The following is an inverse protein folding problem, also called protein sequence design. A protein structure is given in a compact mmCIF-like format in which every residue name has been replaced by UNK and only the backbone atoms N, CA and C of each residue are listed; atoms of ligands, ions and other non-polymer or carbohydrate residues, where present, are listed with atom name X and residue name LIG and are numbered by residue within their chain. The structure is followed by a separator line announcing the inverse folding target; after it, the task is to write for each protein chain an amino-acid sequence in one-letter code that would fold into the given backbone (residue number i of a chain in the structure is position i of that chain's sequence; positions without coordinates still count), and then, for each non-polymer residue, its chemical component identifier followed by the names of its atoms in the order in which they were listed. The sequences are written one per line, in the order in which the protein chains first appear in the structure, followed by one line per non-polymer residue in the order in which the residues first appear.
data_IF_964254384909
#
_entry.id   IF_964254384909
#
_cell.length_a   1.000
_cell.length_b   1.000
_cell.length_c   1.000
_cell.angle_alpha   90.00
_cell.angle_beta   90.00
_cell.angle_gamma   90.00
#
_symmetry.space_group_name_H-M   'P 1'
#
loop_
_entity.id
_entity.type
_entity.pdbx_description
1 polymer ?
#
# COMPACT_ATOMS: atom_id res chain seq x y z
N UNK A 1 -15.71 -0.97 18.45
CA UNK A 1 -15.21 -2.40 18.78
C UNK A 1 -16.31 -3.48 18.72
N UNK A 2 -17.02 -3.25 19.93
CA UNK A 2 -18.64 -4.40 20.04
C UNK A 2 -19.08 -4.09 19.60
N UNK A 3 -19.70 -3.16 18.91
CA UNK A 3 -20.66 -2.82 17.86
C UNK A 3 -20.14 -3.17 16.29
N UNK A 4 -18.56 -3.00 15.82
CA UNK A 4 -17.88 -3.59 14.46
C UNK A 4 -17.89 -5.18 14.62
N UNK A 5 -17.60 -6.09 15.32
CA UNK A 5 -17.76 -7.52 15.76
C UNK A 5 -19.03 -8.36 15.65
N UNK A 6 -20.33 -7.19 16.24
CA UNK A 6 -21.55 -7.77 15.92
C UNK A 6 -22.43 -7.18 14.72
N UNK A 7 -21.23 -6.98 13.81
CA UNK A 7 -22.16 -6.17 12.60
C UNK A 7 -21.53 -7.45 11.55
N UNK A 8 -20.39 -8.27 11.62
CA UNK A 8 -19.88 -8.76 10.74
C UNK A 8 -20.70 -9.49 9.50
N UNK A 9 -22.04 -9.98 9.66
CA UNK A 9 -22.80 -10.65 9.31
C UNK A 9 -23.51 -9.80 8.06
N UNK A 10 -23.02 -8.38 8.83
CA UNK A 10 -23.72 -7.31 8.10
C UNK A 10 -22.72 -6.74 6.72
N UNK A 11 -21.59 -7.10 6.83
CA UNK A 11 -20.39 -6.40 6.27
C UNK A 11 -20.71 -6.66 4.97
N UNK A 12 -20.07 -6.29 3.65
CA UNK A 12 -20.13 -6.14 2.34
C UNK A 12 -18.75 -6.43 2.06
N UNK A 13 -18.85 -7.97 1.52
CA UNK A 13 -17.33 -8.62 0.63
C UNK A 13 -16.88 -7.65 -0.40
N UNK A 14 -16.54 -6.53 0.24
CA UNK A 14 -16.34 -5.39 -0.56
C UNK A 14 -14.80 -4.52 -0.11
N UNK A 15 -13.62 -3.99 -0.64
CA UNK A 15 -12.72 -3.75 -0.60
C UNK A 15 -12.60 -2.17 -1.60
N UNK A 16 -12.18 -1.37 -0.72
CA UNK A 16 -12.00 0.20 -1.87
C UNK A 16 -10.22 0.02 -2.13
N UNK A 17 -9.26 0.01 -2.75
CA UNK A 17 -8.45 0.06 -3.78
C UNK A 17 -8.48 1.65 -4.17
N UNK A 18 -7.21 2.49 -3.18
CA UNK A 18 -6.91 3.81 -3.46
C UNK A 18 -5.57 3.56 -3.96
N UNK A 19 -5.31 4.04 -5.32
CA UNK A 19 -4.07 4.12 -6.09
C UNK A 19 -3.61 5.89 -6.39
N UNK A 20 -2.49 5.77 -5.85
CA UNK A 20 -2.01 7.22 -6.46
C UNK A 20 -1.43 7.53 -7.85
N UNK A 21 -0.92 8.57 -8.23
CA UNK A 21 -0.70 8.43 -9.54
C UNK A 21 0.40 7.95 -9.96
N UNK A 22 0.52 7.58 -11.24
CA UNK A 22 1.32 6.74 -11.60
C UNK A 22 2.92 7.48 -12.01
N UNK A 23 3.99 7.00 -11.65
CA UNK A 23 5.45 7.90 -12.19
C UNK A 23 6.03 7.20 -13.13
N UNK A 24 7.23 7.38 -14.02
CA UNK A 24 7.69 6.82 -14.94
C UNK A 24 8.22 5.19 -14.14
N UNK A 25 8.25 5.10 -12.69
CA UNK A 25 9.12 3.62 -11.75
C UNK A 25 8.08 2.95 -11.36
N UNK A 26 7.01 3.92 -11.35
CA UNK A 26 5.59 2.91 -10.26
C UNK A 26 4.48 3.38 -10.80
N UNK A 27 4.13 2.24 -10.71
CA UNK A 27 2.14 2.30 -11.35
C UNK A 27 1.82 1.03 -10.49
N UNK A 28 0.94 1.98 -9.24
CA UNK A 28 0.14 1.82 -8.59
C UNK A 28 -1.36 1.43 -8.29
N UNK A 29 -1.72 1.68 -9.30
CA UNK A 29 -3.21 0.92 -10.50
C UNK A 29 -3.04 -0.16 -10.68
N UNK A 30 -1.66 -0.36 -11.54
CA UNK A 30 -1.39 -1.91 -11.60
C UNK A 30 -1.08 -2.43 -10.50
N UNK A 31 -0.27 -2.46 -9.03
CA UNK A 31 -0.01 -3.14 -7.88
C UNK A 31 -1.53 -2.80 -7.15
N UNK A 32 -2.24 -2.50 -7.38
CA UNK A 32 -4.16 -2.52 -6.74
C UNK A 32 -4.48 -3.64 -7.64
N UNK A 33 -4.27 -3.46 -8.41
CA UNK A 33 -4.80 -4.61 -9.65
C UNK A 33 -5.05 -6.16 -9.32
N UNK A 34 -3.04 -5.87 -9.33
CA UNK A 34 -2.49 -7.21 -9.22
C UNK A 34 -2.52 -7.89 -7.41
N UNK A 35 -3.30 -6.61 -6.70
CA UNK A 35 -3.77 -6.89 -5.30
C UNK A 35 -4.93 -7.45 -5.33
N UNK A 36 -5.92 -6.95 -5.95
CA UNK A 36 -7.23 -7.65 -5.90
C UNK A 36 -7.36 -8.86 -6.73
N UNK A 37 -6.50 -8.94 -7.46
CA UNK A 37 -6.81 -10.30 -8.77
C UNK A 37 -6.87 -11.68 -7.58
N UNK A 38 -6.36 -11.73 -6.43
CA UNK A 38 -6.83 -12.83 -5.45
C UNK A 38 -8.70 -12.99 -5.02
N UNK A 39 -8.82 -12.02 -5.44
CA UNK A 39 -10.27 -12.03 -4.74
C UNK A 39 -11.25 -13.11 -5.06
N UNK A 40 -11.95 -13.54 -4.36
CA UNK A 40 -12.72 -14.71 -5.09
C UNK A 40 -14.08 -14.13 -5.87
N UNK A 41 -14.89 -14.62 -6.74
CA UNK A 41 -16.05 -14.05 -7.51
C UNK A 41 -17.41 -13.61 -6.42
N UNK A 42 -16.74 -13.61 -5.14
CA UNK A 42 -18.02 -13.24 -4.43
C UNK A 42 -17.22 -11.99 -3.37
N UNK A 43 -16.46 -11.52 -3.94
CA UNK A 43 -16.03 -9.95 -3.31
C UNK A 43 -15.96 -9.08 -4.85
N UNK A 44 -15.90 -7.86 -4.44
CA UNK A 44 -15.87 -6.86 -5.00
C UNK A 44 -14.76 -6.05 -4.73
N UNK A 45 -13.81 -5.44 -5.25
CA UNK A 45 -12.76 -4.58 -5.52
C UNK A 45 -13.25 -3.14 -6.12
N UNK A 46 -13.73 -2.06 -5.35
CA UNK A 46 -13.89 -0.96 -5.85
C UNK A 46 -12.54 0.03 -6.41
N UNK A 47 -12.00 0.31 -7.55
CA UNK A 47 -10.87 0.95 -7.51
C UNK A 47 -11.25 2.23 -8.02
N UNK A 48 -10.29 3.31 -6.97
CA UNK A 48 -10.06 4.69 -7.21
C UNK A 48 -9.16 5.12 -7.53
N UNK A 49 -8.42 5.14 -8.11
CA UNK A 49 -6.79 5.02 -9.25
C UNK A 49 -6.98 6.48 -9.54
N UNK A 50 -6.13 7.58 -8.94
CA UNK A 50 -5.75 9.01 -9.42
C UNK A 50 -5.71 8.83 -10.94
N UNK A 51 -4.45 8.37 -11.34
CA UNK A 51 -4.26 8.24 -12.46
C UNK A 51 -5.89 8.19 -13.86
N UNK A 52 -6.39 7.29 -13.24
CA UNK A 52 -7.96 6.77 -14.32
C UNK A 52 -8.50 7.90 -14.18
N UNK A 53 -8.67 8.51 -13.45
CA UNK A 53 -9.52 9.86 -13.29
C UNK A 53 -9.44 11.31 -13.48
N UNK A 54 -9.80 12.10 -13.89
CA UNK A 54 -9.90 13.12 -14.60
C UNK A 54 -9.12 14.11 -14.11
N UNK A 55 -9.42 13.77 -12.43
CA UNK A 55 -8.98 15.02 -11.61
C UNK A 55 -9.11 14.88 -10.32
N UNK A 56 -8.24 15.54 -9.53
CA UNK A 56 -8.56 15.34 -8.00
C UNK A 56 -9.89 15.57 -7.67
N UNK A 57 -10.63 16.23 -7.67
CA UNK A 57 -11.71 16.64 -7.05
C UNK A 57 -12.41 15.24 -7.69
N UNK A 58 -13.06 14.85 -8.88
CA UNK A 58 -13.61 13.77 -8.84
C UNK A 58 -13.19 12.31 -8.09
N UNK A 59 -11.42 12.11 -7.90
CA UNK A 59 -10.81 11.01 -7.35
C UNK A 59 -11.12 11.34 -6.16
N UNK A 60 -11.09 12.41 -4.86
CA UNK A 60 -11.20 12.49 -3.58
C UNK A 60 -13.13 12.16 -3.35
N UNK A 61 -13.50 12.95 -4.52
CA UNK A 61 -15.30 12.24 -4.31
C UNK A 61 -15.28 10.66 -4.32
N UNK A 62 -15.08 10.45 -5.44
CA UNK A 62 -15.37 9.18 -5.71
C UNK A 62 -14.81 8.26 -4.36
N UNK A 63 -13.31 8.52 -3.64
CA UNK A 63 -12.65 7.65 -2.78
C UNK A 63 -13.88 8.13 -1.02
N UNK A 64 -13.88 8.94 -1.18
CA UNK A 64 -15.04 9.65 0.20
C UNK A 64 -16.79 8.98 0.06
N UNK A 65 -16.77 8.59 -1.30
CA UNK A 65 -17.82 8.25 -1.59
C UNK A 65 -17.89 6.47 -1.27
N UNK A 66 -16.94 6.02 -1.67
CA UNK A 66 -16.75 4.49 -1.35
C UNK A 66 -16.27 4.23 0.36
N UNK A 67 -15.31 5.17 0.65
CA UNK A 67 -15.41 4.51 2.31
C UNK A 67 -16.55 5.15 2.73
N UNK A 68 -17.51 6.08 2.85
CA UNK A 68 -18.75 6.54 3.41
C UNK A 68 -19.88 5.04 3.36
N UNK A 69 -19.72 4.72 2.53
CA UNK A 69 -20.26 2.94 2.25
C UNK A 69 -20.43 1.87 3.54
N UNK A 70 -19.21 2.21 3.76
CA UNK A 70 -18.59 1.27 4.67
C UNK A 70 -17.56 -0.02 4.39
N UNK A 71 -16.64 -0.16 3.37
CA UNK A 71 -16.17 -1.20 2.74
C UNK A 71 -15.37 -2.01 3.83
N UNK A 72 -15.06 -3.07 3.68
CA UNK A 72 -14.22 -3.82 4.84
C UNK A 72 -12.53 -4.04 5.25
N UNK A 73 -12.60 -3.34 3.76
CA UNK A 73 -10.60 -3.18 3.77
C UNK A 73 -11.25 -1.57 2.86
N UNK A 74 -10.07 -0.55 3.30
CA UNK A 74 -9.46 0.00 2.06
C UNK A 74 -7.83 0.02 2.34
N UNK A 75 -7.41 -0.07 1.60
CA UNK A 75 -6.15 -0.55 0.48
C UNK A 75 -5.41 1.00 0.31
N UNK A 76 -4.49 1.19 0.32
CA UNK A 76 -4.24 2.45 -0.01
C UNK A 76 -2.63 2.01 -0.85
N UNK A 77 -2.04 2.00 -2.09
CA UNK A 77 -0.89 1.97 -2.73
C UNK A 77 -0.46 3.60 -3.03
N UNK A 78 0.68 4.13 -2.51
CA UNK A 78 1.21 5.37 -3.32
C UNK A 78 1.97 5.96 -2.27
N UNK A 79 2.18 6.99 -2.85
CA UNK A 79 3.23 8.08 -1.93
C UNK A 79 2.58 8.59 -0.77
N UNK A 80 3.06 8.97 0.54
CA UNK A 80 2.72 9.65 1.65
C UNK A 80 3.62 10.17 2.25
N UNK A 81 3.13 11.76 2.92
CA UNK A 81 3.88 11.79 4.30
C UNK A 81 3.28 11.57 5.15
N UNK A 82 4.18 12.14 6.19
CA UNK A 82 3.17 11.03 7.82
C UNK A 82 1.86 11.68 7.86
N UNK A 83 1.24 12.74 7.58
CA UNK A 83 0.07 13.46 8.12
C UNK A 83 -0.86 13.02 6.57
N UNK A 84 -0.60 13.22 5.13
CA UNK A 84 -1.25 12.52 3.76
C UNK A 84 -0.77 11.95 3.00
N UNK A 85 -1.86 11.05 2.28
CA UNK A 85 -1.41 10.45 1.22
C UNK A 85 -1.73 11.25 -0.06
N UNK A 86 -0.51 10.91 -1.00
CA UNK A 86 -0.57 11.38 -2.26
C UNK A 86 0.95 11.79 -2.20
N UNK A 87 1.08 12.36 -3.75
CA UNK A 87 2.49 12.97 -3.38
C UNK A 87 2.47 14.18 -4.10
N UNK A 88 2.57 14.76 -5.47
CA UNK A 88 2.13 15.94 -5.77
C UNK A 88 0.63 16.72 -5.46
N UNK A 89 -0.20 15.99 -5.18
CA UNK A 89 -1.77 16.45 -5.11
C UNK A 89 -2.02 15.42 -3.37
N UNK A 90 -2.98 16.17 -2.80
CA UNK A 90 -3.24 15.42 -1.43
C UNK A 90 -4.39 14.43 -1.82
N UNK A 91 -4.55 13.42 -1.74
CA UNK A 91 -5.86 12.03 -1.54
C UNK A 91 -6.79 12.28 -0.65
N UNK A 92 -5.73 11.76 0.96
CA UNK A 92 -6.16 12.14 2.02
C UNK A 92 -5.10 12.40 2.85
N UNK A 93 -5.95 13.53 4.21
CA UNK A 93 -5.24 14.31 4.91
C UNK A 93 -5.42 14.10 6.43
N UNK A 94 -4.76 14.41 7.48
CA UNK A 94 -5.44 14.59 8.70
C UNK A 94 -7.00 15.85 8.50
N UNK A 95 -6.79 16.83 8.31
CA UNK A 95 -7.70 18.00 7.84
C UNK A 95 -9.04 17.17 7.46
N UNK A 96 -8.71 16.31 6.12
CA UNK A 96 -10.24 15.69 5.87
C UNK A 96 -10.94 15.24 6.85
N UNK A 97 -10.22 13.82 7.90
CA UNK A 97 -11.15 13.54 8.94
C UNK A 97 -12.07 14.22 9.56
N UNK A 98 -12.06 15.73 9.85
CA UNK A 98 -12.69 16.38 10.64
C UNK A 98 -14.33 16.08 10.16
N UNK A 99 -14.67 15.67 8.62
CA UNK A 99 -15.52 15.99 7.89
C UNK A 99 -15.86 14.65 7.37
N UNK A 100 -15.13 13.52 7.93
CA UNK A 100 -15.44 12.71 6.82
C UNK A 100 -16.02 11.59 7.92
N UNK A 101 -17.09 11.18 7.16
CA UNK A 101 -18.21 10.42 7.46
C UNK A 101 -18.67 8.83 6.90
N UNK A 102 -18.65 7.56 7.97
CA UNK A 102 -18.96 6.09 7.41
C UNK A 102 -20.33 6.28 7.82
N UNK A 103 -21.41 6.13 6.82
CA UNK A 103 -22.57 5.52 7.24
C UNK A 103 -23.12 3.87 7.42
N UNK A 104 -21.68 3.37 7.23
CA UNK A 104 -21.59 1.71 7.85
C UNK A 104 -20.38 1.52 8.72
N UNK A 105 -19.94 0.62 8.83
CA UNK A 105 -18.87 0.27 9.62
C UNK A 105 -18.06 0.67 9.10
N UNK A 106 -16.78 1.18 10.27
CA UNK A 106 -15.94 1.62 10.20
C UNK A 106 -15.08 0.75 9.93
N UNK A 107 -13.70 1.20 8.31
CA UNK A 107 -13.25 0.07 7.49
C UNK A 107 -11.46 -0.50 8.46
N UNK A 108 -11.24 -1.69 7.75
CA UNK A 108 -10.22 -1.44 8.13
C UNK A 108 -8.83 -0.65 7.23
N UNK A 109 -8.21 -0.45 7.92
CA UNK A 109 -6.86 0.34 6.60
C UNK A 109 -5.64 -0.14 6.68
N UNK A 110 -5.32 -0.49 5.60
CA UNK A 110 -3.96 -0.72 4.80
C UNK A 110 -3.30 -0.46 3.98
N UNK A 111 -2.32 0.53 4.58
CA UNK A 111 -1.91 1.74 4.43
C UNK A 111 -0.30 1.49 3.87
N UNK A 112 -0.16 0.74 2.20
CA UNK A 112 1.08 0.62 1.55
C UNK A 112 2.06 1.78 0.88
N UNK A 113 2.57 2.38 1.76
CA UNK A 113 3.09 3.87 1.63
C UNK A 113 4.01 3.91 2.35
N UNK A 114 4.38 5.40 2.45
CA UNK A 114 5.34 5.87 3.14
C UNK A 114 5.52 6.48 4.51
N UNK A 115 5.79 6.17 5.78
CA UNK A 115 5.25 6.78 6.61
C UNK A 115 3.81 7.30 7.33
N UNK A 116 2.99 6.97 6.75
CA UNK A 116 1.89 7.18 7.34
C UNK A 116 1.28 6.91 9.09
N UNK A 117 1.96 5.71 9.46
CA UNK A 117 1.98 5.24 10.71
C UNK A 117 3.30 6.00 11.60
N UNK A 118 3.78 7.55 11.28
CA UNK A 118 5.34 7.66 11.85
C UNK A 118 4.95 8.10 13.51
N UNK A 119 4.35 6.78 14.14
CA UNK A 119 3.66 7.67 15.49
C UNK A 119 5.22 8.04 16.60
N UNK A 120 6.10 7.65 16.07
CA UNK A 120 7.19 7.76 17.08
C UNK A 120 7.81 9.54 17.52
N UNK A 121 6.68 10.42 16.29
CA UNK A 121 8.00 12.06 16.13
C UNK A 121 7.03 12.76 17.01
N UNK A 122 7.63 13.35 18.39
CA UNK A 122 6.79 13.99 19.12
C UNK A 122 6.05 15.62 18.70
N UNK A 123 4.81 15.66 19.14
CA UNK A 123 3.97 16.57 18.40
C UNK A 123 3.36 16.60 16.88
N UNK A 124 3.61 15.22 16.31
CA UNK A 124 3.15 15.10 15.15
C UNK A 124 2.08 13.56 15.71
N UNK A 125 0.64 13.85 15.19
CA UNK A 125 -0.10 12.61 15.35
C UNK A 125 -0.31 12.49 13.67
N UNK A 126 0.49 11.01 13.05
CA UNK A 126 0.62 10.67 11.97
C UNK A 126 -1.18 10.08 11.50
N UNK A 127 -0.72 10.01 9.77
CA UNK A 127 -2.44 9.86 9.55
C UNK A 127 -2.97 8.56 9.99
N UNK A 128 -2.05 7.26 10.30
CA UNK A 128 -2.57 6.27 10.07
C UNK A 128 -3.13 6.73 11.89
N UNK A 129 -2.26 7.22 12.52
CA UNK A 129 -2.86 7.38 14.08
C UNK A 129 -4.29 8.05 14.19
N UNK A 130 -4.61 9.64 13.53
CA UNK A 130 -5.47 9.98 12.76
C UNK A 130 -6.63 9.84 12.75
N UNK A 131 -6.12 8.48 11.37
CA UNK A 131 -7.06 7.57 11.16
C UNK A 131 -7.94 6.62 12.13
N UNK A 132 -7.31 6.11 13.35
CA UNK A 132 -7.78 5.92 14.50
C UNK A 132 -8.38 6.33 15.87
N UNK A 133 -7.88 7.26 15.93
CA UNK A 133 -8.70 8.45 16.54
C UNK A 133 -9.59 8.93 16.49
N UNK A 134 -10.54 9.16 15.45
CA UNK A 134 -11.33 9.57 14.84
C UNK A 134 -12.14 8.21 14.92
N UNK A 135 -13.46 8.65 15.94
CA UNK A 135 -14.51 7.40 15.79
C UNK A 135 -15.12 6.92 14.65
N UNK A 136 -15.32 7.68 13.71
CA UNK A 136 -15.97 7.51 12.53
C UNK A 136 -14.82 6.84 11.50
N UNK A 137 -13.73 7.37 11.35
CA UNK A 137 -12.40 6.81 9.91
C UNK A 137 -12.01 5.45 10.14
N UNK A 138 -11.78 4.95 11.17
CA UNK A 138 -11.19 3.73 10.74
C UNK A 138 -11.57 2.72 12.82
N UNK A 139 -11.64 1.37 12.13
CA UNK A 139 -11.63 0.69 13.44
C UNK A 139 -10.15 -0.44 13.23
N UNK A 140 -9.35 -0.30 12.45
CA UNK A 140 -7.91 -0.39 12.60
C UNK A 140 -7.43 -0.19 11.57
N UNK A 141 -5.87 0.48 11.58
CA UNK A 141 -4.77 0.88 10.22
C UNK A 141 -3.57 -0.04 10.69
N UNK A 142 -3.42 -0.80 9.78
CA UNK A 142 -2.01 -1.23 9.48
C UNK A 142 -1.17 -0.93 8.05
N UNK A 143 0.18 0.15 9.13
CA UNK A 143 0.55 0.69 7.98
C UNK A 143 2.22 1.19 8.79
N UNK A 144 3.17 1.97 7.79
CA UNK A 144 4.15 1.81 7.83
C UNK A 144 4.54 2.75 8.83
N UNK A 145 5.72 2.87 9.82
CA UNK A 145 6.49 4.13 10.57
C UNK A 145 7.59 4.25 9.52
N UNK A 146 7.93 4.38 8.71
CA UNK A 146 9.24 4.24 7.55
C UNK A 146 8.57 4.46 5.99
N UNK A 147 9.95 4.16 4.93
CA UNK A 147 10.41 4.65 4.04
C UNK A 147 9.70 3.02 3.38
N UNK A 148 8.79 2.78 2.85
CA UNK A 148 8.40 1.32 2.20
C UNK A 148 8.56 1.04 0.95
N UNK A 149 8.84 -0.02 0.42
CA UNK A 149 9.45 -0.63 -1.15
C UNK A 149 7.86 -0.87 -1.69
N UNK A 150 7.63 -0.01 -2.50
CA UNK A 150 6.59 -0.29 -3.14
C UNK A 150 5.83 -2.24 -3.85
N UNK A 151 6.82 -2.69 -3.92
CA UNK A 151 6.91 -4.02 -4.28
C UNK A 151 6.53 -4.84 -3.27
N UNK A 152 7.60 -4.78 -2.25
CA UNK A 152 6.91 -5.05 -1.19
C UNK A 152 6.02 -5.00 -0.18
N UNK A 153 5.38 -3.65 -0.22
CA UNK A 153 4.06 -3.27 0.12
C UNK A 153 3.10 -4.08 -0.36
N UNK A 154 3.17 -3.93 -2.37
CA UNK A 154 2.02 -4.87 -3.00
C UNK A 154 2.40 -6.52 -2.03
N UNK A 155 3.27 -6.74 -2.50
CA UNK A 155 3.25 -8.41 -1.77
C UNK A 155 2.44 -8.53 -0.01
N UNK A 156 2.71 -7.41 0.90
CA UNK A 156 1.95 -7.55 1.94
C UNK A 156 0.51 -7.44 1.62
N UNK A 157 -0.10 -6.36 0.83
CA UNK A 157 -1.54 -6.38 0.43
C UNK A 157 -2.02 -7.52 0.50
N UNK A 158 -1.76 -8.01 -0.94
CA UNK A 158 -1.93 -9.10 -1.80
C UNK A 158 -1.93 -10.12 -0.53
N UNK A 159 -1.11 -10.46 0.27
CA UNK A 159 -1.19 -11.52 1.13
C UNK A 159 -2.51 -11.10 2.39
N UNK A 160 -2.48 -10.20 2.96
CA UNK A 160 -3.74 -9.69 3.52
C UNK A 160 -5.03 -9.90 2.93
N UNK A 161 -4.95 -9.14 1.76
CA UNK A 161 -6.49 -9.55 1.14
C UNK A 161 -6.82 -10.99 0.84
N UNK A 162 -5.45 -11.76 0.53
CA UNK A 162 -5.71 -12.98 0.52
C UNK A 162 -6.47 -13.96 1.57
N UNK A 163 -5.48 -13.63 2.66
CA UNK A 163 -6.40 -13.82 3.86
C UNK A 163 -7.61 -13.68 4.42
N UNK A 164 -7.82 -12.28 4.16
CA UNK A 164 -9.17 -11.55 4.37
C UNK A 164 -10.56 -12.26 4.01
N UNK A 165 -10.37 -12.71 2.37
CA UNK A 165 -11.21 -12.96 1.51
C UNK A 165 -11.31 -15.32 1.44
N UNK A 166 -10.97 -15.36 1.99
CA UNK A 166 -10.45 -17.33 1.75
C UNK A 166 -11.12 -17.68 3.69
N UNK A 167 -11.31 -16.54 4.48
CA UNK A 167 -12.35 -17.41 5.69
C UNK A 167 -11.59 -18.13 6.91
N UNK A 168 -9.96 -18.27 6.42
CA UNK A 168 -9.59 -19.43 7.43
C UNK A 168 -8.98 -18.90 8.49
N UNK A 169 -8.70 -17.88 8.72
CA UNK A 169 -8.84 -17.24 9.99
C UNK A 169 -9.26 -15.88 10.14
N UNK A 170 -9.87 -15.35 11.52
CA UNK A 170 -11.10 -14.32 11.55
C UNK A 170 -9.90 -12.78 12.21
N UNK A 171 -9.31 -13.24 12.59
CA UNK A 171 -8.74 -11.72 13.65
C UNK A 171 -7.60 -11.29 12.81
N UNK A 172 -7.41 -10.22 12.96
CA UNK A 172 -6.68 -8.94 12.02
C UNK A 172 -5.07 -9.19 12.08
N UNK A 173 -4.50 -9.20 13.21
CA UNK A 173 -2.95 -9.85 13.85
C UNK A 173 -2.76 -10.96 13.49
N UNK A 174 -3.40 -12.03 13.58
CA UNK A 174 -2.97 -13.46 12.90
C UNK A 174 -2.55 -13.29 11.63
N UNK A 175 -3.27 -12.82 10.53
CA UNK A 175 -3.67 -12.59 9.09
C UNK A 175 -2.47 -11.90 9.05
N UNK A 176 -2.58 -10.20 9.42
CA UNK A 176 -0.67 -10.08 9.44
C UNK A 176 0.23 -10.38 9.68
N UNK A 177 0.23 -11.79 10.15
CA UNK A 177 1.42 -12.16 10.76
C UNK A 177 1.78 -13.27 9.88
N UNK A 178 0.42 -13.65 9.41
CA UNK A 178 0.55 -14.91 8.28
C UNK A 178 1.16 -13.88 6.31
N UNK A 179 1.08 -12.49 6.15
CA UNK A 179 0.75 -12.28 5.43
C UNK A 179 2.53 -11.50 5.38
N UNK A 180 3.47 -11.72 6.68
CA UNK A 180 4.79 -11.35 6.35
C UNK A 180 5.90 -12.04 5.62
N UNK A 181 5.64 -13.42 5.77
CA UNK A 181 6.59 -14.62 5.37
C UNK A 181 6.64 -14.45 3.69
N UNK A 182 5.78 -13.76 3.21
CA UNK A 182 6.21 -13.22 1.55
C UNK A 182 7.15 -12.34 1.54
N UNK A 183 7.89 -11.57 2.51
CA UNK A 183 9.05 -11.00 2.72
C UNK A 183 10.59 -11.55 2.59
N UNK A 184 10.18 -12.61 3.74
CA UNK A 184 11.03 -13.13 4.46
C UNK A 184 12.56 -13.44 4.12
N UNK A 185 12.41 -13.66 2.51
CA UNK A 185 13.80 -14.06 1.66
C UNK A 185 14.01 -12.30 1.02
N UNK A 186 13.34 -11.89 0.91
CA UNK A 186 13.78 -10.30 0.05
C UNK A 186 14.70 -9.86 0.79
N UNK A 187 15.63 -8.88 -0.34
CA UNK A 187 16.18 -8.06 0.26
C UNK A 187 15.27 -6.44 0.68
N UNK A 188 15.99 -6.04 2.23
CA UNK A 188 15.32 -5.51 3.43
C UNK A 188 14.00 -6.21 3.70
N UNK A 189 13.65 -7.30 3.75
CA UNK A 189 12.33 -7.60 3.65
C UNK A 189 12.29 -7.93 5.75
N UNK A 190 13.24 -7.71 5.97
CA UNK A 190 13.25 -7.45 7.53
C UNK A 190 13.32 -6.63 7.87
N UNK A 191 13.47 -4.92 7.21
CA UNK A 191 13.20 -4.34 7.38
C UNK A 191 11.75 -3.73 7.77
N UNK A 192 11.28 -3.63 6.12
CA UNK A 192 10.52 -3.30 5.90
C UNK A 192 8.96 -4.32 7.02
N UNK A 193 9.10 -5.53 7.35
CA UNK A 193 8.58 -5.89 8.60
C UNK A 193 8.72 -5.44 9.87
N UNK A 194 9.75 -5.08 10.44
CA UNK A 194 9.74 -4.35 11.32
C UNK A 194 9.44 -2.77 11.54
N UNK A 195 9.05 -2.39 10.62
CA UNK A 195 8.34 -0.80 10.07
C UNK A 195 7.20 -1.02 9.99
N UNK A 196 6.08 -1.87 10.03
CA UNK A 196 5.00 -2.08 9.83
C UNK A 196 3.78 -2.46 10.89
N UNK A 197 2.97 -1.19 11.34
CA UNK A 197 2.59 -1.65 12.76
C UNK A 197 1.03 -1.67 12.43
N UNK A 198 0.25 -2.50 13.41
CA UNK A 198 -1.15 -2.41 13.58
C UNK A 198 -1.19 -1.50 14.62
N UNK A 199 -2.14 -0.19 14.11
CA UNK A 199 -2.98 0.46 15.14
C UNK A 199 -4.23 0.42 15.27
N UNK A 200 -4.85 -0.60 16.69
CA UNK A 200 -6.15 -1.13 17.00
C UNK A 200 -5.86 -2.50 17.87
N UNK A 201 -6.92 -3.10 18.01
CA UNK A 201 -6.56 -4.31 18.54
C UNK A 201 -6.33 -5.61 17.71
N UNK A 202 -5.19 -6.12 17.93
CA UNK A 202 -4.87 -7.48 17.23
C UNK A 202 -5.53 -8.58 17.22
N UNK A 203 -6.82 -8.69 18.09
CA UNK A 203 -7.91 -9.75 18.45
C UNK A 203 -9.21 -9.15 17.50
N UNK A 204 -9.12 -8.03 16.85
CA UNK A 204 -10.35 -7.71 16.14
C UNK A 204 -10.75 -8.87 15.30
N UNK A 205 -11.86 -8.86 15.22
CA UNK A 205 -12.33 -9.91 13.88
C UNK A 205 -12.45 -9.20 12.99
N UNK A 206 -12.31 -9.45 11.60
CA UNK A 206 -12.94 -8.60 9.93
C UNK A 206 -13.41 -9.38 9.57
N UNK A 207 -13.29 -10.76 9.78
CA UNK A 207 -14.52 -12.06 8.73
C UNK A 207 -15.29 -13.10 9.68
N UNK A 208 -16.21 -13.57 9.08
CA UNK A 208 -17.05 -14.74 10.09
C UNK A 208 -16.18 -15.53 10.05
N UNK A 209 -15.85 -16.35 10.95
CA UNK A 209 -15.43 -17.64 11.65
C UNK A 209 -16.19 -19.02 10.70
N UNK A 210 -16.13 -19.56 9.56
CA UNK A 210 -16.88 -21.05 9.55
C UNK A 210 -16.79 -21.31 10.91
N UNK A 211 -18.06 -22.22 10.81
CA UNK A 211 -18.11 -23.37 12.33
C UNK A 211 -16.81 -23.85 12.69
N UNK A 212 -16.77 -23.71 13.94
CA UNK A 212 -15.58 -24.13 14.76
C UNK A 212 -15.04 -25.17 14.42
N UNK A 213 -13.99 -25.50 13.14
CA UNK A 213 -13.28 -26.32 13.49
C UNK A 213 -12.10 -26.27 14.63
N UNK A 214 -12.58 -26.81 15.62
CA UNK A 214 -10.96 -26.93 17.19
C UNK A 214 -10.23 -25.87 16.87
N UNK A 215 -10.53 -25.14 17.53
CA UNK A 215 -9.60 -24.00 17.60
C UNK A 215 -8.18 -24.30 18.37
N UNK A 216 -7.08 -24.18 17.76
CA UNK A 216 -5.59 -24.53 18.12
C UNK A 216 -5.35 -23.55 18.87
N UNK A 217 -4.99 -23.74 20.34
CA UNK A 217 -4.64 -22.96 21.49
C UNK A 217 -3.09 -22.68 20.49
N UNK A 218 -2.92 -20.80 21.23
CA UNK A 218 -1.28 -20.51 20.21
C UNK A 218 -0.68 -21.12 20.70
N UNK A 219 0.19 -21.77 19.57
CA UNK A 219 1.97 -21.80 19.66
C UNK A 219 2.86 -21.24 19.60
N UNK A 220 3.44 -20.94 21.08
CA UNK A 220 4.44 -20.87 21.33
C UNK A 220 6.03 -21.01 20.65
N UNK A 221 6.79 -20.19 20.33
CA UNK A 221 7.91 -20.62 19.68
C UNK A 221 8.82 -21.53 20.25
N UNK A 222 9.00 -22.21 18.64
CA UNK A 222 10.38 -23.19 18.97
C UNK A 222 11.14 -23.44 17.39
N UNK A 223 12.41 -23.07 17.34
CA UNK A 223 13.29 -23.12 16.47
C UNK A 223 13.74 -24.42 15.25
N UNK A 224 13.77 -24.14 14.02
CA UNK A 224 14.74 -24.58 13.62
C UNK A 224 14.29 -25.68 12.91
N UNK A 225 14.65 -26.33 11.53
CA UNK A 225 14.75 -27.49 10.74
C UNK A 225 14.49 -27.74 9.46
N UNK A 226 15.53 -27.30 8.81
CA UNK A 226 15.89 -27.37 7.06
C UNK A 226 16.31 -28.04 6.63
N UNK A 227 16.02 -28.45 5.17
CA UNK A 227 16.62 -28.84 3.97
C UNK A 227 15.18 -29.06 2.86
N UNK A 228 15.28 -28.05 1.64
CA UNK A 228 16.26 -28.15 0.58
C UNK A 228 15.17 -29.24 -0.34
N UNK A 229 15.39 -28.19 -1.61
CA UNK A 229 14.44 -28.37 -2.63
C UNK A 229 14.45 -27.69 -4.00
N UNK A 230 15.48 -26.68 -4.55
CA UNK A 230 15.87 -26.54 -5.78
C UNK A 230 14.72 -26.09 -6.54
N UNK A 231 14.11 -24.62 -7.10
CA UNK A 231 13.20 -24.50 -8.23
C UNK A 231 13.74 -22.99 -8.38
N UNK A 232 14.57 -22.99 -9.54
CA UNK A 232 15.18 -22.02 -10.26
C UNK A 232 13.82 -21.37 -11.33
N UNK A 233 13.20 -19.96 -10.17
CA UNK A 233 12.48 -19.47 -11.66
C UNK A 233 13.04 -18.04 -12.07
N UNK A 234 13.76 -17.35 -12.48
CA UNK A 234 14.30 -16.06 -13.15
C UNK A 234 13.05 -15.28 -13.07
N UNK A 235 12.70 -14.63 -12.25
CA UNK A 235 11.67 -13.21 -11.98
C UNK A 235 12.90 -12.09 -12.41
N UNK A 236 12.41 -11.23 -13.81
CA UNK A 236 13.93 -10.56 -14.26
C UNK A 236 13.89 -8.99 -13.34
N UNK A 237 15.27 -9.03 -12.81
CA UNK A 237 15.17 -7.85 -11.67
C UNK A 237 14.69 -6.57 -12.22
N UNK A 238 13.80 -5.77 -11.89
CA UNK A 238 13.01 -4.50 -11.98
C UNK A 238 13.50 -3.85 -10.67
N UNK A 239 14.79 -3.00 -10.40
CA UNK A 239 14.99 -2.49 -9.12
C UNK A 239 14.17 -1.75 -8.48
N UNK A 240 14.26 -2.57 -7.33
CA UNK A 240 13.05 -1.63 -6.67
C UNK A 240 13.36 -0.72 -5.87
N UNK A 241 13.03 0.73 -6.57
CA UNK A 241 13.14 2.36 -6.07
C UNK A 241 12.09 2.14 -4.46
N UNK A 242 12.68 2.14 -3.07
CA UNK A 242 12.01 2.64 -2.34
C UNK A 242 11.92 4.18 -2.14
N UNK A 243 11.27 4.90 -2.13
CA UNK A 243 11.28 6.13 -1.88
C UNK A 243 12.55 6.99 -1.55
N UNK A 244 13.40 6.77 -1.37
CA UNK A 244 14.55 7.27 -0.96
C UNK A 244 14.68 8.73 -1.12
N UNK A 245 14.58 9.04 0.66
CA UNK A 245 15.34 10.67 0.51
C UNK A 245 16.52 10.49 0.26
N UNK A 246 16.66 11.81 -0.48
CA UNK A 246 17.83 12.24 -1.42
C UNK A 246 18.96 12.47 0.32
N UNK A 247 20.20 12.08 0.08
CA UNK A 247 20.70 12.39 0.87
C UNK A 247 21.91 13.24 0.41
N UNK A 248 21.93 14.71 0.61
CA UNK A 248 22.88 15.30 -0.97
C UNK A 248 24.35 14.56 -0.67
N UNK A 249 24.82 13.91 -1.75
CA UNK A 249 25.88 13.76 -2.15
C UNK A 249 26.95 15.28 -2.04
N UNK A 250 27.95 15.19 -1.84
CA UNK A 250 29.04 16.42 -1.59
C UNK A 250 29.34 16.58 -3.08
N UNK A 251 29.18 17.71 -3.76
CA UNK A 251 29.26 18.31 -5.17
C UNK A 251 30.98 18.10 -5.76
N UNK A 252 31.28 17.22 -6.53
CA UNK A 252 32.35 17.46 -7.10
C UNK A 252 32.55 18.32 -8.46
N UNK A 253 32.57 19.63 -8.40
CA UNK A 253 32.70 20.63 -9.26
C UNK A 253 34.10 20.05 -10.33
N UNK A 254 33.93 20.11 -11.81
CA UNK A 254 35.58 20.12 -12.21
C UNK A 254 34.68 20.49 -13.64
N UNK A 255 34.34 21.45 -14.38
CA UNK A 255 34.70 21.92 -16.23
C UNK A 255 35.91 22.15 -16.21
N UNK A 256 36.18 21.47 -17.36
CA UNK A 256 36.81 22.30 -18.33
C UNK A 256 35.60 22.39 -19.54
N UNK A 257 36.23 23.63 -20.13
CA UNK A 257 35.59 24.66 -21.17
C UNK A 257 37.05 24.12 -22.22
N UNK A 258 36.39 23.92 -23.56
CA UNK A 258 37.52 23.97 -24.53
C UNK A 258 36.31 24.10 -25.50
N UNK A 259 36.45 25.38 -26.38
CA UNK A 259 36.46 26.27 -27.63
C UNK A 259 37.68 25.58 -29.04
N UNK A 260 36.79 25.28 -29.85
CA UNK A 260 36.86 25.96 -30.91
C UNK A 260 36.82 25.46 -32.57
N UNK A 261 36.52 25.56 -33.57
CA UNK A 261 36.86 25.63 -34.67
C UNK A 261 36.40 24.52 -35.84
N UNK A 262 35.76 24.13 -36.82
CA UNK A 262 35.37 25.13 -38.15
C UNK A 262 35.50 24.85 -39.02
N UNK A 263 34.97 24.15 -40.07
CA UNK A 263 35.50 24.14 -41.53
C UNK A 263 34.12 23.99 -41.98
N UNK A 264 33.94 24.84 -43.50
CA UNK A 264 32.64 25.08 -44.58
C UNK A 264 32.82 24.12 -45.71
N UNK A 265 32.00 23.45 -46.13
CA UNK A 265 32.35 23.07 -47.84
C UNK A 265 31.00 22.68 -48.57
N UNK A 266 31.07 23.36 -49.65
CA UNK A 266 29.71 23.52 -49.82
C UNK A 266 29.79 21.98 -51.08
N UNK A 267 28.47 22.28 -51.64
CA UNK A 267 28.44 21.86 -53.11
C UNK A 267 28.33 20.50 -54.25
N UNK A 268 26.56 20.49 -54.46
CA UNK A 268 26.72 19.71 -55.62
C UNK A 268 27.10 18.56 -56.24
N UNK A 269 25.91 17.50 -56.70
CA UNK A 269 24.71 17.82 -57.78
C UNK A 269 23.97 16.75 -58.12
N UNK A 270 22.86 17.05 -58.54
CA UNK A 270 21.98 16.21 -59.79
C UNK A 270 21.34 14.74 -59.01
N UNK A 271 20.04 14.86 -59.35
CA UNK A 271 18.69 14.04 -59.47
C UNK A 271 19.27 13.99 -61.43
N UNK A 272 18.64 13.30 -62.11
CA UNK A 272 17.30 12.70 -62.36
C UNK A 272 16.24 11.49 -62.32
N UNK A 273 15.27 11.57 -62.32
CA UNK A 273 13.93 10.94 -63.00
C UNK A 273 13.99 9.52 -63.93
N UNK A 274 12.97 8.84 -63.49
CA UNK A 274 11.57 9.23 -63.52
C UNK A 274 10.57 8.84 -62.42
#
# INVERSE_FOLDING_TARGET
MIDYEGSLDALPNEITMLADETLPQDNFGMSSDFVSEVLPANWNANAVYRSELGDLESTRALFFDEVRKGPRLVNYLGHAGATAFGFREVLLSTEDLETMTVDGTQPVYSNMTCTASRFAVPGLVSLGEALLLDDEAAIAVWGPSGVSINAQATLLARALVNELSTGGETRLGPMINRAFPVLADLEFGREMISMYHLFGDPALRVTKGGDPGTGGAGGDGGAAGGVGGDGSTDVGGGGGSGCSVGWPMPSTSSVPLLLLLGAVALAWRRRPRS
#
